data_IF_844495206951
#
_entry.id   IF_844495206951
#
_cell.length_a   1.000
_cell.length_b   1.000
_cell.length_c   1.000
_cell.angle_alpha   90.00
_cell.angle_beta   90.00
_cell.angle_gamma   90.00
#
_symmetry.space_group_name_H-M   'P 1'
#
loop_
_entity.id
_entity.type
_entity.pdbx_description
1 polymer ?
#
# COMPACT_ATOMS: atom_id res chain seq x y z
N UNK A 1 -29.36 -24.03 -15.48
CA UNK A 1 -30.16 -23.26 -14.25
C UNK A 1 -29.24 -22.56 -13.56
N UNK A 2 -28.49 -21.53 -13.50
CA UNK A 2 -28.09 -20.48 -12.68
C UNK A 2 -28.86 -20.31 -11.33
N UNK A 3 -28.16 -21.56 -10.14
CA UNK A 3 -28.41 -21.26 -9.12
C UNK A 3 -27.72 -20.03 -8.61
N UNK A 4 -28.58 -18.70 -8.00
CA UNK A 4 -27.76 -17.39 -8.13
C UNK A 4 -27.10 -18.21 -6.29
N UNK A 5 -25.66 -18.51 -6.00
CA UNK A 5 -25.37 -18.66 -5.07
C UNK A 5 -25.72 -17.61 -3.91
N UNK A 6 -26.99 -17.56 -3.21
CA UNK A 6 -26.70 -16.74 -1.97
C UNK A 6 -25.66 -16.85 -0.96
N UNK A 7 -24.45 -15.94 -0.93
CA UNK A 7 -23.87 -15.41 -0.03
C UNK A 7 -24.14 -14.64 0.53
N UNK A 8 -24.30 -14.91 1.91
CA UNK A 8 -24.76 -13.50 3.38
C UNK A 8 -23.83 -12.73 3.18
N UNK A 9 -24.13 -11.39 2.91
CA UNK A 9 -23.13 -10.23 3.25
C UNK A 9 -22.89 -10.13 4.41
N UNK A 10 -23.43 -10.53 5.53
CA UNK A 10 -23.12 -10.33 6.87
C UNK A 10 -22.45 -11.08 7.16
N UNK A 11 -22.78 -12.66 7.27
CA UNK A 11 -21.78 -14.01 7.35
C UNK A 11 -20.66 -13.65 6.65
N UNK A 12 -20.47 -13.01 5.41
CA UNK A 12 -19.57 -12.94 4.64
C UNK A 12 -18.21 -12.29 5.24
N UNK A 13 -18.73 -10.53 5.64
CA UNK A 13 -18.17 -9.81 6.48
C UNK A 13 -17.25 -10.35 7.73
N UNK A 14 -18.40 -10.60 8.13
CA UNK A 14 -17.85 -11.69 9.78
C UNK A 14 -16.60 -12.17 9.81
N UNK A 15 -16.73 -13.17 8.85
CA UNK A 15 -15.92 -14.40 8.45
C UNK A 15 -14.57 -13.28 7.77
N UNK A 16 -15.00 -12.65 6.82
CA UNK A 16 -13.69 -11.95 6.28
C UNK A 16 -12.94 -10.58 7.52
N UNK A 17 -13.58 -10.85 8.33
CA UNK A 17 -12.79 -9.95 9.49
C UNK A 17 -12.43 -11.12 10.37
N UNK A 18 -12.50 -12.06 10.65
CA UNK A 18 -12.06 -12.99 10.81
C UNK A 18 -10.82 -13.83 10.86
N UNK A 19 -10.45 -13.31 9.66
CA UNK A 19 -9.17 -13.46 9.12
C UNK A 19 -9.13 -14.49 7.68
N UNK A 20 -10.36 -15.52 7.42
CA UNK A 20 -10.50 -16.40 6.52
C UNK A 20 -10.15 -16.27 4.89
N UNK A 21 -9.54 -16.59 4.79
CA UNK A 21 -8.56 -17.05 3.50
C UNK A 21 -9.77 -17.15 2.27
N UNK A 22 -9.50 -16.94 1.20
CA UNK A 22 -10.41 -16.87 0.07
C UNK A 22 -11.17 -18.41 0.04
N UNK A 23 -10.13 -19.18 -0.18
CA UNK A 23 -10.43 -20.98 -0.74
C UNK A 23 -11.16 -21.40 0.98
N UNK A 24 -11.13 -20.80 1.53
CA UNK A 24 -11.80 -21.70 3.16
C UNK A 24 -13.32 -21.00 2.93
N UNK A 25 -13.65 -19.72 2.75
CA UNK A 25 -14.96 -19.03 2.53
C UNK A 25 -15.50 -19.49 0.99
N UNK A 26 -14.82 -19.97 0.26
CA UNK A 26 -15.14 -20.64 -1.02
C UNK A 26 -15.60 -21.97 -0.71
N UNK A 27 -15.57 -22.95 0.06
CA UNK A 27 -15.69 -24.32 0.82
C UNK A 27 -16.91 -23.72 1.36
N UNK A 28 -16.48 -22.60 2.59
CA UNK A 28 -17.84 -22.53 3.39
C UNK A 28 -19.05 -22.07 2.63
N UNK A 29 -19.42 -21.50 1.87
CA UNK A 29 -20.45 -20.86 1.04
C UNK A 29 -20.91 -21.80 -0.31
N UNK A 30 -19.82 -22.83 -0.27
CA UNK A 30 -20.31 -23.90 -1.68
C UNK A 30 -20.09 -23.15 -2.75
N UNK A 31 -19.26 -21.98 -3.50
CA UNK A 31 -18.75 -21.60 -4.79
C UNK A 31 -17.31 -21.61 -4.89
N UNK A 32 -16.88 -21.08 -5.97
CA UNK A 32 -15.89 -20.56 -6.33
C UNK A 32 -14.64 -19.89 -5.45
N UNK A 33 -13.33 -19.66 -5.66
CA UNK A 33 -12.72 -18.63 -4.95
C UNK A 33 -12.84 -17.26 -5.69
N UNK A 34 -13.15 -17.52 -7.22
CA UNK A 34 -13.85 -16.30 -8.39
C UNK A 34 -14.88 -15.85 -7.83
N UNK A 35 -16.06 -16.52 -7.43
CA UNK A 35 -17.42 -16.42 -6.48
C UNK A 35 -16.84 -15.27 -5.72
N UNK A 36 -16.18 -16.02 -4.31
CA UNK A 36 -15.99 -15.11 -3.35
C UNK A 36 -15.23 -13.35 -3.55
N UNK A 37 -14.45 -13.67 -4.77
CA UNK A 37 -13.87 -12.27 -4.78
C UNK A 37 -15.08 -11.22 -5.64
N UNK A 38 -15.93 -11.48 -6.53
CA UNK A 38 -17.21 -10.81 -6.36
C UNK A 38 -17.79 -10.55 -5.83
N UNK A 39 -18.23 -11.78 -5.07
CA UNK A 39 -18.81 -10.98 -4.01
C UNK A 39 -18.30 -9.84 -2.49
N UNK A 40 -16.72 -10.21 -2.48
CA UNK A 40 -16.61 -9.57 -1.51
C UNK A 40 -16.49 -7.38 -2.13
N UNK A 41 -16.30 -8.06 -3.70
CA UNK A 41 -16.86 -6.51 -4.22
C UNK A 41 -17.56 -6.09 -3.87
N UNK A 42 -19.01 -6.79 -4.35
CA UNK A 42 -20.32 -6.55 -4.34
C UNK A 42 -20.41 -5.77 -2.98
N UNK A 43 -19.88 -6.35 -1.78
CA UNK A 43 -20.19 -5.98 -0.66
C UNK A 43 -19.13 -4.86 -0.39
N UNK A 44 -18.41 -4.75 -0.48
CA UNK A 44 -17.45 -3.47 -0.45
C UNK A 44 -16.47 -3.90 0.78
N UNK A 45 -16.03 -5.08 0.49
CA UNK A 45 -15.08 -6.04 1.18
C UNK A 45 -13.86 -6.25 0.48
N UNK A 46 -13.84 -6.13 -0.76
CA UNK A 46 -12.31 -6.14 -1.56
C UNK A 46 -11.49 -5.34 -0.87
N UNK A 47 -10.34 -5.51 -0.86
CA UNK A 47 -9.32 -4.08 -0.87
C UNK A 47 -9.12 -3.38 -2.19
N UNK A 48 -9.34 -2.39 -1.64
CA UNK A 48 -8.86 -1.40 -3.05
C UNK A 48 -7.91 -1.68 -3.88
N UNK A 49 -7.10 -1.32 -5.04
CA UNK A 49 -6.18 -1.40 -5.87
C UNK A 49 -5.55 -0.61 -5.18
N UNK A 50 -4.30 -0.20 -4.92
CA UNK A 50 -3.69 0.95 -4.39
C UNK A 50 -3.23 1.02 -5.74
N UNK A 51 -3.03 2.70 -5.44
CA UNK A 51 -2.61 3.49 -6.72
C UNK A 51 -1.35 4.47 -5.67
N UNK A 52 -0.41 4.18 -7.00
CA UNK A 52 0.90 4.66 -6.87
C UNK A 52 1.16 6.34 -7.74
N UNK A 53 0.03 6.28 -8.14
CA UNK A 53 0.34 7.60 -9.47
C UNK A 53 0.93 8.65 -8.57
N UNK A 54 0.30 9.23 -7.39
CA UNK A 54 0.55 10.43 -6.52
C UNK A 54 2.24 10.39 -6.09
N UNK A 55 2.30 9.05 -6.20
CA UNK A 55 4.29 9.17 -5.52
C UNK A 55 4.89 8.70 -6.49
N UNK A 56 4.65 7.99 -7.49
CA UNK A 56 5.22 7.42 -9.16
C UNK A 56 4.78 8.30 -9.96
N UNK A 57 4.79 10.09 -10.31
CA UNK A 57 3.76 10.91 -11.33
C UNK A 57 4.55 10.53 -12.28
N UNK A 58 5.43 9.89 -12.69
CA UNK A 58 6.29 10.16 -14.08
C UNK A 58 5.95 8.83 -14.92
N UNK A 59 5.79 8.75 -16.05
CA UNK A 59 5.88 7.96 -17.03
C UNK A 59 6.70 6.98 -17.14
N UNK A 60 7.03 5.85 -16.48
CA UNK A 60 8.19 5.00 -16.07
C UNK A 60 8.85 4.24 -17.48
N UNK A 61 9.80 4.81 -17.81
CA UNK A 61 10.21 3.47 -18.69
C UNK A 61 10.07 2.15 -18.39
N UNK A 62 10.07 0.96 -18.97
CA UNK A 62 9.75 -0.41 -18.12
C UNK A 62 11.22 -0.87 -17.52
N UNK A 63 12.62 -0.10 -17.86
CA UNK A 63 13.70 -0.96 -17.64
C UNK A 63 13.76 0.02 -15.96
N UNK A 64 13.02 1.09 -16.07
CA UNK A 64 13.19 1.78 -14.63
C UNK A 64 12.61 1.58 -13.75
N UNK A 65 11.28 0.44 -13.76
CA UNK A 65 10.37 0.05 -12.94
C UNK A 65 10.35 -0.78 -11.53
N UNK A 66 11.95 -1.23 -11.84
CA UNK A 66 11.69 -2.12 -10.48
C UNK A 66 13.27 -1.43 -9.95
N UNK A 67 13.97 -0.64 -10.27
CA UNK A 67 15.08 0.13 -9.71
C UNK A 67 14.60 0.51 -8.04
N UNK A 68 15.87 0.85 -7.49
CA UNK A 68 15.46 1.40 -6.01
C UNK A 68 14.66 2.40 -6.05
N UNK A 69 14.91 3.82 -6.15
CA UNK A 69 13.84 4.80 -6.12
C UNK A 69 12.46 4.42 -6.18
N UNK A 70 12.14 3.65 -7.43
CA UNK A 70 11.21 3.40 -8.02
C UNK A 70 10.55 2.40 -6.76
N UNK A 71 10.88 1.37 -6.55
CA UNK A 71 10.72 0.28 -5.42
C UNK A 71 10.47 1.33 -4.31
N UNK A 72 11.47 1.95 -3.42
CA UNK A 72 11.46 2.56 -2.03
C UNK A 72 9.69 3.70 -2.11
N UNK A 73 9.48 4.37 -3.50
CA UNK A 73 8.61 5.34 -3.34
C UNK A 73 7.14 4.27 -3.40
N UNK A 74 6.88 3.18 -4.31
CA UNK A 74 6.03 2.49 -4.46
C UNK A 74 6.03 1.89 -3.18
N UNK A 75 6.61 1.28 -2.22
CA UNK A 75 6.62 1.13 -0.76
C UNK A 75 6.02 1.90 -0.29
N UNK A 76 6.49 3.33 0.01
CA UNK A 76 5.76 4.36 0.95
C UNK A 76 4.14 4.36 0.59
N UNK A 77 4.39 4.50 -0.72
CA UNK A 77 2.68 4.83 -0.99
C UNK A 77 2.11 3.65 -0.91
N UNK A 78 2.66 2.56 -0.81
CA UNK A 78 1.01 1.26 -0.39
C UNK A 78 1.11 1.13 1.34
N UNK A 79 2.12 2.25 2.09
CA UNK A 79 1.57 2.10 3.63
C UNK A 79 0.99 3.25 3.68
N UNK A 80 1.40 4.09 2.80
CA UNK A 80 0.65 5.10 3.21
C UNK A 80 -0.92 5.25 2.73
N UNK A 81 -1.30 4.25 1.92
CA UNK A 81 -2.85 3.90 1.85
C UNK A 81 -3.45 2.64 2.22
N UNK A 82 -2.30 2.08 3.56
CA UNK A 82 -2.97 1.05 4.36
C UNK A 82 -2.49 -0.36 3.85
N UNK A 83 -2.03 -0.69 2.49
CA UNK A 83 -1.28 -1.71 2.25
C UNK A 83 -0.19 -2.52 2.80
N UNK A 84 0.03 -3.91 3.04
CA UNK A 84 0.60 -4.69 3.56
C UNK A 84 2.36 -4.42 3.11
N UNK A 85 2.90 -3.97 3.89
CA UNK A 85 4.55 -3.91 3.35
C UNK A 85 5.29 -4.92 4.43
N UNK A 86 6.39 -5.78 4.00
CA UNK A 86 7.44 -6.17 4.82
C UNK A 86 8.19 -5.15 5.62
N UNK A 87 8.52 -5.60 6.85
CA UNK A 87 9.28 -4.79 7.78
C UNK A 87 10.05 -3.99 7.35
N UNK A 88 10.88 -4.86 6.91
CA UNK A 88 12.62 -4.76 6.25
C UNK A 88 12.37 -3.75 5.27
N UNK A 89 11.06 -3.87 4.49
CA UNK A 89 11.15 -2.84 2.86
C UNK A 89 10.89 -1.87 3.16
N UNK A 90 9.90 -1.58 4.37
CA UNK A 90 9.62 -0.09 4.88
C UNK A 90 10.18 0.27 5.46
N UNK A 91 11.69 -0.45 6.42
CA UNK A 91 12.58 0.31 7.03
C UNK A 91 13.62 0.84 5.97
N UNK A 92 13.87 -0.16 4.77
CA UNK A 92 15.04 0.59 3.54
C UNK A 92 14.09 2.13 2.94
N UNK A 93 13.06 1.47 2.79
CA UNK A 93 12.39 2.71 1.94
C UNK A 93 12.02 4.28 2.60
N UNK A 94 11.86 3.86 4.39
CA UNK A 94 12.13 5.11 5.11
C UNK A 94 13.71 5.48 5.38
N UNK A 95 14.87 4.63 5.15
CA UNK A 95 16.04 5.18 5.70
C UNK A 95 16.01 5.98 4.19
N UNK A 96 16.13 5.45 3.04
CA UNK A 96 16.39 6.22 1.83
C UNK A 96 15.88 7.42 1.92
N UNK A 97 14.55 7.61 2.22
CA UNK A 97 13.88 8.95 2.38
C UNK A 97 14.15 10.02 3.03
N UNK A 98 14.31 9.31 4.19
CA UNK A 98 15.05 10.45 5.42
C UNK A 98 16.38 11.14 5.33
N UNK A 99 17.26 9.73 4.32
CA UNK A 99 18.30 10.75 3.74
C UNK A 99 18.48 11.33 3.09
N UNK A 100 17.75 11.53 1.69
CA UNK A 100 17.21 12.63 1.06
C UNK A 100 16.36 13.62 1.55
N UNK A 101 15.48 13.87 1.94
CA UNK A 101 14.93 14.97 3.17
C UNK A 101 16.20 15.40 3.94
N UNK A 102 16.70 14.88 4.52
CA UNK A 102 17.73 15.28 5.94
C UNK A 102 18.83 15.94 4.97
N UNK A 103 19.23 15.69 3.44
CA UNK A 103 20.47 16.32 2.35
C UNK A 103 19.82 17.32 2.25
N UNK A 104 18.45 17.82 2.05
CA UNK A 104 17.78 18.78 0.97
C UNK A 104 18.03 18.69 0.03
N UNK A 105 17.75 16.90 -0.66
CA UNK A 105 17.13 16.39 -1.59
C UNK A 105 16.04 15.93 -2.10
N UNK A 106 15.87 15.96 -3.34
CA UNK A 106 14.45 14.71 -4.19
C UNK A 106 15.05 14.13 -4.98
N UNK A 107 14.53 13.16 -5.49
CA UNK A 107 14.39 12.74 -6.47
C UNK A 107 13.48 13.05 -8.08
N UNK A 108 14.25 12.77 -8.97
CA UNK A 108 13.63 13.25 -10.41
C UNK A 108 13.45 11.99 -11.54
N UNK A 109 13.06 12.04 -12.29
CA UNK A 109 13.27 10.96 -12.65
C UNK A 109 13.42 11.21 -14.38
N UNK A 110 14.41 11.03 -15.63
CA UNK A 110 14.37 11.07 -16.93
C UNK A 110 14.41 9.23 -17.66
N UNK A 111 13.51 9.76 -19.30
CA UNK A 111 13.13 8.67 -19.54
C UNK A 111 14.41 7.49 -20.07
N UNK A 112 15.44 8.51 -20.29
CA UNK A 112 16.42 7.87 -20.93
C UNK A 112 17.41 7.33 -19.68
N UNK A 113 17.89 8.30 -19.02
CA UNK A 113 18.71 7.98 -17.63
C UNK A 113 18.31 7.49 -16.46
N UNK A 114 16.92 7.30 -16.04
CA UNK A 114 16.22 6.78 -14.87
C UNK A 114 16.04 7.99 -13.92
N UNK A 115 16.21 7.56 -12.58
CA UNK A 115 15.88 7.76 -11.62
C UNK A 115 17.28 8.77 -10.69
N UNK A 116 17.38 10.15 -10.51
CA UNK A 116 18.51 10.60 -9.99
C UNK A 116 18.17 11.48 -9.14
N UNK A 117 19.22 12.39 -8.40
CA UNK A 117 18.83 12.85 -6.82
C UNK A 117 19.38 13.87 -7.41
N UNK A 118 18.42 15.00 -6.88
CA UNK A 118 18.53 16.50 -7.10
C UNK A 118 18.32 17.29 -5.93
N UNK A 119 18.88 18.54 -6.20
CA UNK A 119 18.51 19.69 -4.96
C UNK A 119 16.86 19.46 -4.54
N UNK A 120 16.12 19.52 -3.74
CA UNK A 120 15.07 19.95 -3.25
C UNK A 120 15.26 21.69 -3.09
N UNK A 121 13.63 21.95 -4.03
CA UNK A 121 12.98 23.39 -4.11
C UNK A 121 12.89 23.55 -2.92
N UNK A 122 13.74 25.01 -2.27
CA UNK A 122 13.68 25.09 -0.95
C UNK A 122 12.02 26.29 -0.55
N UNK A 123 11.62 26.26 -1.24
CA UNK A 123 10.51 27.15 -0.73
C UNK A 123 9.39 26.22 -0.85
N UNK A 124 9.15 24.95 -1.18
CA UNK A 124 8.10 24.01 -0.78
C UNK A 124 8.70 22.37 -0.54
N UNK A 125 7.76 21.61 0.00
CA UNK A 125 7.98 20.25 0.06
C UNK A 125 8.52 19.52 -0.90
N UNK A 126 9.63 18.71 -0.54
CA UNK A 126 10.12 18.13 -1.79
C UNK A 126 9.43 16.90 -1.58
N UNK A 127 9.09 15.96 -2.90
CA UNK A 127 7.91 14.97 -3.64
C UNK A 127 8.68 13.83 -2.63
N UNK A 128 9.52 14.08 -2.12
CA UNK A 128 10.24 12.37 -1.01
C UNK A 128 8.99 13.11 -0.23
N UNK A 129 10.02 14.01 0.67
CA UNK A 129 9.50 14.44 2.15
C UNK A 129 7.64 14.22 2.15
N UNK A 130 7.10 14.53 0.83
CA UNK A 130 5.42 14.46 1.22
C UNK A 130 5.21 12.73 1.06
N UNK A 131 5.50 12.32 0.05
CA UNK A 131 5.68 10.41 0.30
C UNK A 131 5.80 9.86 1.46
N UNK A 132 7.00 10.26 2.18
CA UNK A 132 7.25 9.71 3.54
C UNK A 132 6.27 10.08 4.42
N UNK A 133 6.33 11.65 4.21
CA UNK A 133 5.28 12.05 5.56
C UNK A 133 3.99 11.13 5.61
N UNK A 134 3.21 11.13 4.57
CA UNK A 134 1.92 10.30 4.40
C UNK A 134 2.31 8.93 5.08
N UNK A 135 3.39 7.99 4.55
CA UNK A 135 3.45 6.95 5.13
C UNK A 135 3.85 6.94 6.57
N UNK A 136 4.64 7.98 6.94
CA UNK A 136 5.03 8.09 8.78
C UNK A 136 4.15 8.23 9.13
N UNK A 137 2.71 8.97 8.93
CA UNK A 137 1.62 8.97 9.54
C UNK A 137 0.75 8.20 9.91
N UNK A 138 1.14 6.82 8.80
CA UNK A 138 0.17 5.80 8.97
C UNK A 138 0.92 4.84 9.83
N UNK A 139 2.15 4.79 9.67
CA UNK A 139 3.16 4.01 10.66
C UNK A 139 2.77 4.31 12.15
N UNK A 140 3.11 5.82 12.56
CA UNK A 140 2.67 6.05 13.69
C UNK A 140 1.07 6.18 14.25
N UNK A 141 0.13 6.11 13.55
CA UNK A 141 -1.21 5.89 14.03
C UNK A 141 -0.87 3.82 14.53
N UNK A 142 -0.47 2.73 13.16
CA UNK A 142 0.01 1.67 13.74
C UNK A 142 0.67 1.49 14.81
N UNK A 143 1.41 2.16 15.16
CA UNK A 143 2.78 2.01 17.03
C UNK A 143 1.56 2.35 17.94
N UNK A 144 0.87 3.55 17.89
CA UNK A 144 -0.42 4.27 18.98
C UNK A 144 -1.08 2.93 19.10
N UNK A 145 -1.14 2.19 18.31
CA UNK A 145 -2.75 1.37 18.49
C UNK A 145 -2.04 0.08 19.30
N UNK A 146 -1.40 -0.18 18.57
CA UNK A 146 -0.06 -1.28 19.26
C UNK A 146 -0.20 -1.06 20.73
N UNK A 147 0.40 0.47 21.34
CA UNK A 147 0.24 0.43 22.30
C UNK A 147 -0.67 0.62 23.14
N UNK A 148 -1.87 1.46 22.41
CA UNK A 148 -3.52 1.27 23.36
C UNK A 148 -3.80 -0.39 23.83
N UNK A 149 -3.55 -0.97 22.61
CA UNK A 149 -4.45 -2.67 22.52
C UNK A 149 -3.19 -3.05 23.84
N UNK A 150 -1.88 -2.91 23.84
CA UNK A 150 -0.97 -3.74 25.20
C UNK A 150 -1.63 -2.91 25.98
N UNK A 151 -1.76 -1.39 26.23
CA UNK A 151 -2.43 -1.09 27.98
C UNK A 151 -3.94 -1.39 28.44
N UNK A 152 -4.43 -2.25 27.11
CA UNK A 152 -5.84 -2.83 27.88
C UNK A 152 -5.89 -4.16 27.97
N UNK A 153 -5.14 -4.45 27.92
CA UNK A 153 -4.91 -6.25 28.03
C UNK A 153 -4.28 -6.59 29.71
#
# INVERSE_FOLDING_TARGET
MGRKSHIDRDELGRLVAAGWPNARLAAHFGVTESGILQAKRAAGLAKPMLDHGKALPWKLNRVHNQTGPATNLRNLSAVAQGGEVPQTKINTAVRWARRLVEGGLDVAYDPETGFYETAAAGTSVSHVEGVLTDALAVLKRREEGREAAAEGS
#
